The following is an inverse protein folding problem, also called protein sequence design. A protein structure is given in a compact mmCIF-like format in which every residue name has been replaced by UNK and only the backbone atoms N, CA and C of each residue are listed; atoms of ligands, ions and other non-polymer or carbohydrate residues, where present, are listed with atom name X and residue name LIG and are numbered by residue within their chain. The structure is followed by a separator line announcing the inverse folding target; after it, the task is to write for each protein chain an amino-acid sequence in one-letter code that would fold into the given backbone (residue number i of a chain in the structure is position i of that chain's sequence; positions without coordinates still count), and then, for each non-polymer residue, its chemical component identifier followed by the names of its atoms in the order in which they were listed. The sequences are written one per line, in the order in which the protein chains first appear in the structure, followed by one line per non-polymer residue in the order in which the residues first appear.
data_IF_473009099078
#
_entry.id   IF_473009099078
#
_cell.length_a   1.000
_cell.length_b   1.000
_cell.length_c   1.000
_cell.angle_alpha   90.00
_cell.angle_beta   90.00
_cell.angle_gamma   90.00
#
_symmetry.space_group_name_H-M   'P 1'
#
loop_
_entity.id
_entity.type
_entity.pdbx_description
1 polymer ?
#
# COMPACT_ATOMS: atom_id res chain seq x y z
N UNK A 1 18.22 19.38 15.55
CA UNK A 1 19.96 19.12 14.89
C UNK A 1 19.43 18.78 13.52
N UNK A 2 20.84 18.78 12.94
CA UNK A 2 20.81 17.74 11.49
C UNK A 2 20.03 16.85 11.36
N UNK A 3 19.48 15.99 10.48
CA UNK A 3 19.18 14.66 10.56
C UNK A 3 20.02 14.00 9.60
N UNK A 4 20.41 12.88 9.59
CA UNK A 4 20.60 11.68 8.12
C UNK A 4 18.88 11.17 7.81
N UNK A 5 19.22 11.26 6.64
CA UNK A 5 18.52 10.36 5.96
C UNK A 5 18.92 9.33 5.03
N UNK A 6 18.05 8.30 4.56
CA UNK A 6 18.49 7.68 3.82
C UNK A 6 17.23 6.89 2.85
N UNK A 7 16.75 6.60 2.17
CA UNK A 7 15.80 5.70 1.21
C UNK A 7 15.90 4.35 1.26
N UNK A 8 14.74 3.77 1.94
CA UNK A 8 14.68 3.09 2.81
C UNK A 8 13.90 1.41 1.59
N UNK A 9 13.28 2.18 0.76
CA UNK A 9 13.16 1.08 -0.15
C UNK A 9 11.85 1.87 -1.12
N UNK A 10 11.34 0.90 -2.16
CA UNK A 10 10.41 1.43 -2.80
C UNK A 10 9.29 0.26 -2.58
N UNK A 11 7.90 0.61 -2.78
CA UNK A 11 6.68 -0.48 -2.35
C UNK A 11 5.65 -0.33 -3.39
N UNK A 12 5.16 -1.24 -3.56
CA UNK A 12 4.07 -0.71 -4.55
C UNK A 12 3.01 -1.09 -3.88
N UNK A 13 1.87 -0.44 -4.40
CA UNK A 13 0.26 -0.10 -4.21
C UNK A 13 -0.68 -1.08 -5.48
N UNK A 14 -1.05 -1.89 -4.97
CA UNK A 14 -2.11 -2.49 -5.97
C UNK A 14 -3.99 -2.48 -6.32
N UNK A 15 -4.71 -2.47 -6.80
CA UNK A 15 -6.46 -2.16 -6.96
C UNK A 15 -6.56 -4.08 -6.17
N UNK A 16 -7.06 -3.64 -4.93
CA UNK A 16 -7.50 -4.89 -4.38
C UNK A 16 -9.02 -5.47 -4.75
N UNK A 17 -9.63 -6.63 -4.49
CA UNK A 17 -11.05 -6.85 -4.53
C UNK A 17 -11.23 -8.46 -3.56
N UNK A 18 -12.24 -8.81 -3.19
CA UNK A 18 -12.47 -10.40 -3.05
C UNK A 18 -13.31 -10.61 -4.19
N UNK A 19 -12.93 -12.43 -3.98
CA UNK A 19 -13.42 -12.89 -5.03
C UNK A 19 -15.21 -12.60 -4.84
N UNK A 20 -15.64 -12.90 -3.92
CA UNK A 20 -17.15 -12.45 -3.71
C UNK A 20 -17.70 -11.18 -4.14
N UNK A 21 -16.81 -9.86 -4.09
CA UNK A 21 -17.17 -8.73 -4.50
C UNK A 21 -17.20 -8.84 -6.46
N UNK A 22 -15.85 -9.55 -6.92
CA UNK A 22 -16.17 -9.81 -8.00
C UNK A 22 -16.86 -10.46 -8.47
N UNK A 23 -17.10 -11.36 -8.10
CA UNK A 23 -18.52 -12.46 -8.32
C UNK A 23 -20.07 -11.81 -8.38
N UNK A 24 -20.27 -10.46 -7.80
CA UNK A 24 -21.80 -9.90 -7.05
C UNK A 24 -22.03 -8.60 -8.35
N UNK A 25 -20.86 -8.04 -8.88
CA UNK A 25 -20.47 -7.09 -9.62
C UNK A 25 -20.03 -7.12 -11.13
N UNK A 26 -20.18 -6.11 -12.29
CA UNK A 26 -20.00 -6.25 -13.41
C UNK A 26 -18.91 -6.32 -13.62
N UNK A 27 -18.41 -7.21 -14.34
CA UNK A 27 -16.89 -7.29 -15.04
C UNK A 27 -15.63 -6.47 -15.03
N UNK A 28 -14.79 -6.48 -14.64
CA UNK A 28 -13.44 -5.70 -14.47
C UNK A 28 -12.42 -6.20 -15.73
N UNK A 29 -12.69 -5.31 -16.79
CA UNK A 29 -11.69 -5.95 -17.64
C UNK A 29 -10.47 -5.28 -17.55
N UNK A 30 -11.03 -3.88 -18.03
CA UNK A 30 -9.63 -2.63 -18.41
C UNK A 30 -10.40 -1.47 -17.55
N UNK A 31 -9.60 -0.53 -17.18
CA UNK A 31 -9.45 0.63 -16.02
C UNK A 31 -10.92 1.36 -16.49
N UNK A 32 -11.75 1.92 -17.16
CA UNK A 32 -12.42 2.23 -18.00
C UNK A 32 -13.64 1.73 -17.04
N UNK A 33 -14.17 0.52 -16.73
CA UNK A 33 -14.89 -0.58 -16.32
C UNK A 33 -14.89 -0.10 -14.56
N UNK A 34 -14.29 0.57 -14.12
CA UNK A 34 -13.98 1.16 -12.74
C UNK A 34 -14.80 2.23 -12.04
N UNK A 35 -15.91 2.97 -13.57
CA UNK A 35 -16.13 4.28 -13.02
C UNK A 35 -17.69 3.90 -11.84
N UNK A 36 -18.29 2.38 -12.41
CA UNK A 36 -19.15 2.01 -11.82
C UNK A 36 -18.89 1.30 -10.62
N UNK A 37 -17.46 1.15 -10.00
CA UNK A 37 -18.01 0.12 -8.61
C UNK A 37 -17.43 1.28 -7.59
N UNK A 38 -17.83 1.25 -6.57
CA UNK A 38 -17.48 1.39 -5.12
C UNK A 38 -15.93 1.68 -4.85
N UNK A 39 -15.59 2.56 -4.40
CA UNK A 39 -13.80 2.36 -3.56
C UNK A 39 -13.98 2.24 -1.93
N UNK A 40 -12.98 2.31 -1.97
CA UNK A 40 -12.33 2.71 -0.17
C UNK A 40 -11.44 3.63 -0.43
N UNK A 41 -11.54 4.73 -0.28
CA UNK A 41 -10.12 5.45 -0.27
C UNK A 41 -9.72 6.52 1.23
N UNK A 42 -8.99 7.32 1.19
CA UNK A 42 -8.89 8.35 2.01
C UNK A 42 -9.32 9.26 2.32
N UNK A 43 -9.80 10.09 3.53
CA UNK A 43 -10.80 11.27 3.68
C UNK A 43 -9.81 12.77 3.42
N UNK A 44 -10.07 13.16 2.21
CA UNK A 44 -9.50 14.61 1.41
C UNK A 44 -9.04 15.13 2.30
N UNK A 45 -9.70 15.67 2.89
CA UNK A 45 -9.35 16.83 4.39
C UNK A 45 -8.76 16.42 4.87
N UNK A 46 -8.05 15.13 5.12
CA UNK A 46 -7.60 14.77 6.19
C UNK A 46 -6.10 13.92 6.07
N UNK A 47 -5.82 13.77 4.81
CA UNK A 47 -4.75 13.20 4.08
C UNK A 47 -3.46 14.16 4.79
N UNK A 48 -2.34 13.49 5.27
CA UNK A 48 -1.29 14.18 6.06
C UNK A 48 -0.50 14.77 4.42
N UNK A 49 -0.23 14.01 3.25
CA UNK A 49 0.08 14.77 1.67
C UNK A 49 -0.95 14.00 0.72
N UNK A 50 -0.48 14.64 -0.90
CA UNK A 50 -1.48 14.48 -1.69
C UNK A 50 -0.85 13.23 -2.58
N UNK A 51 -0.05 12.66 -2.13
CA UNK A 51 0.20 11.52 -2.27
C UNK A 51 -0.65 10.41 -2.04
N UNK A 52 -1.32 10.46 -0.65
CA UNK A 52 -2.58 10.12 -0.12
C UNK A 52 -3.34 9.56 -1.03
N UNK A 53 -3.82 10.36 -2.04
CA UNK A 53 -4.70 10.49 -2.73
C UNK A 53 -4.85 10.41 -4.18
N UNK A 54 -4.19 8.68 -3.91
CA UNK A 54 -4.31 8.46 -5.49
C UNK A 54 -5.39 7.97 -6.02
N UNK A 55 -6.34 7.32 -5.34
CA UNK A 55 -7.80 7.40 -6.06
C UNK A 55 -8.08 8.07 -7.78
N UNK A 56 -8.23 9.33 -7.14
CA UNK A 56 -8.56 10.09 -8.40
C UNK A 56 -7.60 10.19 -9.29
N UNK A 57 -6.57 10.18 -8.75
CA UNK A 57 -5.21 10.28 -9.69
C UNK A 57 -4.96 8.52 -10.74
N UNK A 58 -5.75 7.56 -10.14
CA UNK A 58 -5.50 6.58 -10.69
C UNK A 58 -6.98 6.46 -11.63
N UNK A 59 -8.23 6.75 -10.92
CA UNK A 59 -9.32 6.51 -11.22
C UNK A 59 -10.17 7.67 -11.59
N UNK A 60 -10.19 8.51 -12.38
CA UNK A 60 -10.66 9.59 -12.50
C UNK A 60 -12.46 9.10 -12.40
N UNK A 61 -12.74 10.55 -11.63
CA UNK A 61 -14.59 10.17 -11.26
C UNK A 61 -14.93 9.29 -10.43
N UNK A 62 -13.79 7.99 -9.77
CA UNK A 62 -14.35 7.71 -8.60
C UNK A 62 -14.89 8.34 -7.48
N UNK A 63 -15.98 7.36 -7.50
CA UNK A 63 -16.69 7.59 -5.51
C UNK A 63 -15.98 6.59 -4.84
N UNK A 64 -16.26 7.31 -3.52
CA UNK A 64 -15.36 6.78 -2.23
C UNK A 64 -16.80 6.14 -1.71
N UNK A 65 -16.86 4.98 -1.78
CA UNK A 65 -18.27 4.77 -0.32
C UNK A 65 -18.03 4.67 0.71
N UNK A 66 -16.45 5.00 1.08
CA UNK A 66 -15.92 4.84 2.76
C UNK A 66 -14.90 5.47 2.65
N UNK A 67 -14.48 6.41 3.49
CA UNK A 67 -13.24 7.15 3.78
C UNK A 67 -12.70 6.95 5.10
N UNK A 68 -11.57 7.05 4.96
CA UNK A 68 -10.69 6.92 6.85
C UNK A 68 -9.55 7.54 6.58
N UNK A 69 -8.79 7.60 7.64
CA UNK A 69 -7.33 8.03 7.72
C UNK A 69 -6.30 7.27 7.50
N UNK A 70 -7.13 5.78 7.82
CA UNK A 70 -5.93 4.60 8.25
C UNK A 70 -6.38 3.83 6.98
N UNK A 71 -5.00 3.28 6.81
CA UNK A 71 -4.97 2.46 5.54
C UNK A 71 -4.98 0.97 6.07
N UNK A 72 -4.85 0.79 7.67
CA UNK A 72 -5.52 -0.52 7.94
C UNK A 72 -6.92 -0.58 8.25
N UNK A 73 -7.79 0.10 8.26
CA UNK A 73 -8.65 0.66 8.48
C UNK A 73 -9.40 0.29 6.95
N UNK A 74 -8.81 1.02 5.87
CA UNK A 74 -9.66 0.38 4.41
C UNK A 74 -8.96 -1.16 4.09
N UNK A 75 -7.81 -1.94 4.69
CA UNK A 75 -7.57 -2.91 4.35
C UNK A 75 -8.36 -3.96 5.24
N UNK A 76 -9.04 -3.19 6.19
CA UNK A 76 -9.98 -4.17 7.12
C UNK A 76 -11.60 -3.78 6.53
N UNK A 77 -11.95 -2.98 5.80
CA UNK A 77 -13.32 -2.65 4.94
C UNK A 77 -12.87 -3.57 3.54
N UNK A 78 -11.94 -3.77 3.06
CA UNK A 78 -11.81 -4.34 1.57
C UNK A 78 -11.72 -5.54 1.75
N UNK A 79 -11.92 -6.04 3.09
CA UNK A 79 -11.60 -7.80 3.69
C UNK A 79 -12.92 -7.87 3.70
N UNK A 80 -14.03 -7.19 4.11
CA UNK A 80 -15.66 -7.17 4.21
C UNK A 80 -16.49 -7.31 2.66
N UNK A 81 -15.95 -7.67 1.43
CA UNK A 81 -16.15 -7.48 0.06
C UNK A 81 -17.05 -6.84 -0.85
N UNK A 82 -17.09 -5.59 0.10
CA UNK A 82 -18.13 -4.54 -0.79
C UNK A 82 -17.68 -3.57 -1.40
N UNK A 83 -16.40 -3.28 -1.15
CA UNK A 83 -15.61 -2.39 -2.35
C UNK A 83 -14.37 -2.47 -2.59
N UNK A 84 -13.70 -1.94 -3.87
CA UNK A 84 -12.39 -1.94 -4.32
C UNK A 84 -11.71 -1.27 -3.32
N UNK A 85 -10.25 -1.39 -3.17
CA UNK A 85 -9.76 -0.68 -2.08
C UNK A 85 -8.13 -0.60 -3.10
N UNK A 86 -7.54 0.81 -2.93
CA UNK A 86 -5.75 0.31 -3.22
C UNK A 86 -4.83 0.37 -2.23
N UNK A 87 -4.47 -0.62 -1.98
CA UNK A 87 -3.74 -1.05 -1.30
C UNK A 87 -2.46 -1.60 -1.01
N UNK A 88 -1.19 -1.40 -0.22
CA UNK A 88 0.01 -1.55 -0.33
C UNK A 88 0.30 -3.09 -0.74
N UNK A 89 0.83 -3.60 -1.22
CA UNK A 89 1.08 -5.24 -1.87
C UNK A 89 1.35 -5.69 -0.30
N UNK A 90 2.31 -5.61 0.39
CA UNK A 90 2.60 -5.90 1.47
C UNK A 90 1.48 -6.23 2.39
N UNK A 91 0.60 -5.26 2.37
CA UNK A 91 -0.40 -5.52 3.77
C UNK A 91 -1.42 -6.42 2.87
N UNK A 92 -1.99 -6.53 1.42
CA UNK A 92 -2.81 -7.10 0.87
C UNK A 92 -2.30 -8.65 1.03
N UNK A 93 -1.29 -8.65 0.85
CA UNK A 93 -0.65 -10.47 0.91
C UNK A 93 -0.91 -11.07 2.52
N UNK A 94 -1.08 -10.31 3.59
CA UNK A 94 -1.67 -11.01 4.64
C UNK A 94 -2.74 -11.90 4.37
N UNK A 95 -3.64 -11.54 3.53
CA UNK A 95 -4.73 -12.02 3.24
C UNK A 95 -5.35 -12.54 1.82
N UNK A 96 -5.04 -13.54 1.71
CA UNK A 96 -5.15 -14.59 0.02
C UNK A 96 -6.45 -14.15 -0.54
N UNK A 97 -7.25 -13.92 0.51
CA UNK A 97 -8.91 -13.42 -0.08
C UNK A 97 -8.88 -12.09 -0.85
N UNK A 98 -8.03 -11.40 -0.97
CA UNK A 98 -7.76 -9.98 -1.20
C UNK A 98 -7.05 -10.39 -2.79
N UNK A 99 -7.62 -10.31 -4.03
CA UNK A 99 -7.16 -10.45 -5.16
C UNK A 99 -6.77 -9.23 -5.95
N UNK A 100 -5.14 -8.82 -6.36
CA UNK A 100 -5.43 -7.84 -7.35
C UNK A 100 -5.87 -7.82 -8.72
N UNK A 101 -6.48 -6.82 -8.99
CA UNK A 101 -7.48 -6.06 -9.95
C UNK A 101 -6.57 -5.39 -11.10
N UNK A 102 -6.48 -5.99 -12.09
CA UNK A 102 -5.85 -5.00 -13.20
C UNK A 102 -4.54 -4.69 -12.63
N UNK A 103 -3.87 -5.41 -12.30
CA UNK A 103 -2.36 -5.59 -11.71
C UNK A 103 -1.52 -5.09 -12.78
N UNK A 104 -1.58 -4.76 -13.99
CA UNK A 104 -0.82 -4.46 -15.30
C UNK A 104 -1.21 -3.00 -15.14
N UNK A 105 -2.32 -2.93 -15.69
CA UNK A 105 -2.75 -1.48 -16.01
C UNK A 105 -2.66 -0.56 -14.88
N UNK A 106 -2.65 -0.68 -13.35
CA UNK A 106 -3.22 -0.12 -12.31
C UNK A 106 -2.10 -0.61 -11.55
N UNK A 107 -1.10 0.72 -10.88
CA UNK A 107 0.00 0.35 -10.25
C UNK A 107 0.62 1.73 -9.90
N UNK A 108 0.54 1.95 -8.33
CA UNK A 108 1.57 2.82 -7.64
C UNK A 108 2.52 2.46 -7.01
N UNK A 109 3.70 3.00 -7.63
CA UNK A 109 5.47 3.13 -6.71
C UNK A 109 5.02 4.51 -5.51
N UNK A 110 5.20 3.92 -4.66
CA UNK A 110 5.45 4.78 -3.33
C UNK A 110 7.41 4.56 -2.49
N UNK A 111 7.78 5.01 -1.60
CA UNK A 111 8.89 5.05 -1.00
C UNK A 111 8.70 5.46 0.25
N UNK A 112 9.64 4.64 1.49
CA UNK A 112 9.43 4.52 2.50
C UNK A 112 11.07 5.15 2.92
N UNK A 113 11.07 6.23 3.68
CA UNK A 113 12.58 6.89 4.06
C UNK A 113 12.68 6.63 5.06
N UNK A 114 13.77 6.08 6.26
CA UNK A 114 14.38 6.44 7.32
C UNK A 114 14.93 7.64 7.79
N UNK A 115 14.78 8.44 8.60
CA UNK A 115 14.84 9.45 9.15
C UNK A 115 15.70 9.32 10.48
N UNK A 116 17.02 9.68 11.11
CA UNK A 116 17.13 10.03 12.55
C UNK A 116 18.48 11.13 12.77
N UNK A 117 18.06 11.50 13.61
CA UNK A 117 19.00 12.56 14.30
C UNK A 117 20.70 12.03 14.19
N UNK A 118 21.29 13.51 14.00
CA UNK A 118 22.89 12.61 13.47
C UNK A 118 23.43 12.51 15.02
N UNK A 119 23.26 13.28 15.95
CA UNK A 119 24.06 13.05 17.50
C UNK A 119 23.30 11.06 17.95
N UNK A 120 21.98 10.97 17.62
CA UNK A 120 21.40 9.39 17.93
C UNK A 120 21.90 8.57 17.31
N UNK A 121 22.21 8.89 15.69
CA UNK A 121 22.69 7.88 14.77
C UNK A 121 24.08 6.83 14.84
N UNK A 122 24.93 7.64 15.54
CA UNK A 122 26.39 7.46 16.49
C UNK A 122 26.00 6.47 17.24
N UNK A 123 24.80 6.04 18.02
CA UNK A 123 24.60 5.31 19.26
C UNK A 123 24.31 3.73 18.88
N UNK A 124 25.23 2.83 19.28
CA UNK A 124 25.53 1.93 19.05
C UNK A 124 24.07 0.80 18.40
N UNK A 125 23.01 0.98 19.58
CA UNK A 125 21.95 0.50 19.47
C UNK A 125 21.09 0.96 18.37
N UNK A 126 21.17 2.07 17.92
CA UNK A 126 20.62 2.81 16.75
C UNK A 126 21.20 2.50 15.55
N UNK A 127 22.67 2.22 15.35
CA UNK A 127 23.39 1.51 14.59
C UNK A 127 22.42 0.09 14.00
N UNK A 128 22.78 -0.50 15.03
CA UNK A 128 21.96 -1.80 14.92
C UNK A 128 20.67 -1.89 14.48
N UNK A 129 19.54 -1.04 14.95
CA UNK A 129 18.41 -1.10 14.51
C UNK A 129 18.29 -0.83 13.06
N UNK A 130 19.38 0.47 12.77
CA UNK A 130 19.05 1.18 11.40
C UNK A 130 19.45 0.10 10.43
N UNK A 131 20.47 -0.69 10.54
CA UNK A 131 21.15 -1.88 9.51
C UNK A 131 20.34 -2.81 9.58
N UNK A 132 19.57 -3.08 10.65
CA UNK A 132 18.58 -4.38 10.58
C UNK A 132 17.25 -4.03 10.21
N UNK A 133 16.80 -2.72 10.05
CA UNK A 133 15.45 -2.37 9.13
C UNK A 133 16.23 -2.58 7.75
N UNK A 134 17.33 -2.01 7.19
CA UNK A 134 17.94 -1.94 5.83
C UNK A 134 17.70 -3.36 5.42
N UNK A 135 18.22 -4.26 6.06
CA UNK A 135 18.79 -5.87 5.83
C UNK A 135 16.98 -6.27 5.72
N UNK A 136 16.17 -6.50 6.33
CA UNK A 136 15.05 -7.40 6.09
C UNK A 136 14.36 -6.30 5.21
N UNK A 137 14.51 -5.03 4.79
CA UNK A 137 13.84 -4.27 3.90
C UNK A 137 14.45 -4.92 2.90
N UNK A 138 15.80 -5.59 2.26
CA UNK A 138 16.37 -5.47 1.14
C UNK A 138 15.72 -6.92 0.93
N UNK A 139 15.62 -8.01 2.15
CA UNK A 139 15.54 -9.36 2.01
C UNK A 139 14.11 -9.55 1.78
N UNK A 140 12.89 -8.93 1.65
CA UNK A 140 11.96 -8.82 1.21
C UNK A 140 11.24 -7.48 0.15
N UNK A 141 12.29 -7.34 -0.86
CA UNK A 141 12.03 -6.25 -2.02
C UNK A 141 10.98 -6.79 -2.51
N UNK A 142 10.69 -8.49 -2.68
CA UNK A 142 9.69 -8.83 -3.60
C UNK A 142 7.99 -8.60 -2.78
N UNK A 143 8.15 -9.08 -1.94
CA UNK A 143 6.90 -8.82 -1.07
C UNK A 143 6.44 -7.46 -1.07
N UNK A 144 7.34 -6.32 -1.40
CA UNK A 144 7.18 -4.70 -1.20
C UNK A 144 6.99 -4.38 -2.32
N UNK A 145 7.31 -5.16 -4.06
CA UNK A 145 6.93 -4.63 -5.10
C UNK A 145 5.86 -5.54 -5.36
N UNK A 146 4.73 -6.03 -4.56
CA UNK A 146 4.15 -7.21 -5.09
C UNK A 146 4.76 -8.48 -5.88
N UNK A 147 5.92 -8.74 -6.14
CA UNK A 147 6.21 -10.24 -6.95
C UNK A 147 6.01 -11.20 -6.01
N UNK A 148 6.00 -11.04 -4.61
CA UNK A 148 5.97 -12.43 -3.76
C UNK A 148 4.76 -11.92 -2.75
N UNK A 149 3.98 -12.76 -1.75
CA UNK A 149 3.22 -12.95 -0.71
C UNK A 149 3.23 -13.24 0.71
N UNK A 150 5.17 -13.70 0.51
CA UNK A 150 5.62 -14.15 1.55
C UNK A 150 6.66 -13.50 2.32
N UNK A 151 6.20 -13.29 3.41
CA UNK A 151 7.83 -12.36 3.82
C UNK A 151 8.84 -13.58 4.57
N UNK A 152 10.13 -12.83 4.16
CA UNK A 152 11.63 -13.43 4.86
C UNK A 152 11.73 -12.67 5.92
N UNK A 153 12.19 -13.38 6.89
CA UNK A 153 12.70 -13.38 8.55
C UNK A 153 14.05 -13.84 8.19
N UNK A 154 14.94 -12.74 8.78
CA UNK A 154 16.27 -12.35 8.84
C UNK A 154 15.84 -13.96 10.25
N UNK A 155 17.47 -14.85 10.09
CA UNK A 155 17.79 -15.62 11.11
C UNK A 155 18.18 -15.00 12.23
#
# INVERSE_FOLDING_TARGET
GPYVCCKLCDYKLQLYATQDYLDQHPPIRRPADLAEHPFISYVDDLAFSSELLYLANVVPGASASLRSTSVIAQYVAAQQGRSLAILPCFLAAQDSRLLPVLGEEITITRQFWMYCREDLRKLKRITLLWDYIREVTEQNQGLLMGETREMVFAD
#
